data_IF_420604493049
#
_entry.id   IF_420604493049
#
_cell.length_a   1.000
_cell.length_b   1.000
_cell.length_c   1.000
_cell.angle_alpha   90.00
_cell.angle_beta   90.00
_cell.angle_gamma   90.00
#
_symmetry.space_group_name_H-M   'P 1'
#
loop_
_entity.id
_entity.type
_entity.pdbx_description
1 polymer ?
#
# COMPACT_ATOMS: atom_id res chain seq x y z
N UNK A 1 -26.25 -7.85 23.03
CA UNK A 1 -25.91 -6.65 22.32
C UNK A 1 -24.63 -7.41 21.40
N UNK A 2 -25.09 -8.24 20.09
CA UNK A 2 -24.50 -8.48 19.17
C UNK A 2 -23.80 -7.93 18.11
N UNK A 3 -22.74 -7.42 18.38
CA UNK A 3 -21.80 -6.49 17.17
C UNK A 3 -21.19 -7.31 16.24
N UNK A 4 -22.06 -6.87 14.98
CA UNK A 4 -21.73 -7.66 13.94
C UNK A 4 -20.02 -7.12 13.65
N UNK A 5 -19.02 -7.51 13.47
CA UNK A 5 -17.82 -6.61 12.74
C UNK A 5 -17.46 -6.73 11.45
N UNK A 6 -18.02 -5.90 10.57
CA UNK A 6 -18.39 -5.68 9.36
C UNK A 6 -16.93 -6.05 9.10
N UNK A 7 -16.25 -6.62 8.15
CA UNK A 7 -14.60 -6.70 7.64
C UNK A 7 -14.83 -6.67 6.13
N UNK A 8 -14.58 -5.20 5.83
CA UNK A 8 -14.75 -4.67 4.18
C UNK A 8 -13.54 -5.35 3.46
N UNK A 9 -13.91 -6.26 2.84
CA UNK A 9 -12.63 -6.64 1.84
C UNK A 9 -12.45 -6.14 0.34
N UNK A 10 -11.60 -5.55 0.06
CA UNK A 10 -11.23 -4.68 -1.16
C UNK A 10 -10.69 -5.64 -1.71
N UNK A 11 -11.31 -6.05 -3.38
CA UNK A 11 -9.82 -7.32 -4.24
C UNK A 11 -8.63 -6.02 -4.34
N UNK A 12 -7.85 -7.00 -4.43
CA UNK A 12 -6.23 -6.40 -4.57
C UNK A 12 -6.36 -6.36 -6.16
N UNK A 13 -6.09 -5.48 -6.99
CA UNK A 13 -5.66 -5.09 -8.80
C UNK A 13 -4.07 -4.70 -8.71
N UNK A 14 -3.52 -5.45 -9.37
CA UNK A 14 -2.04 -5.63 -9.58
C UNK A 14 -1.96 -5.25 -11.16
N UNK A 15 -1.21 -4.52 -11.42
CA UNK A 15 -1.17 -3.72 -13.10
C UNK A 15 -0.14 -4.80 -13.38
N UNK A 16 -0.13 -5.70 -13.73
CA UNK A 16 0.76 -6.65 -14.74
C UNK A 16 1.97 -5.95 -15.79
N UNK A 17 1.01 -5.61 -16.47
CA UNK A 17 1.77 -4.51 -17.89
C UNK A 17 2.77 -3.74 -17.04
N UNK A 18 3.04 -3.23 -15.80
CA UNK A 18 4.22 -2.47 -15.13
C UNK A 18 5.07 -3.66 -14.63
N UNK A 19 4.75 -5.04 -14.13
CA UNK A 19 5.69 -6.07 -13.84
C UNK A 19 6.34 -6.74 -14.86
N UNK A 20 5.89 -6.63 -16.05
CA UNK A 20 6.25 -6.86 -16.94
C UNK A 20 7.46 -6.36 -17.63
N UNK A 21 6.78 -4.97 -18.38
CA UNK A 21 7.79 -3.99 -18.24
C UNK A 21 8.71 -3.67 -17.22
N UNK A 22 8.91 -3.69 -16.23
CA UNK A 22 9.95 -3.96 -15.35
C UNK A 22 11.13 -4.92 -15.57
N UNK A 23 10.74 -6.19 -15.99
CA UNK A 23 11.29 -7.39 -16.16
C UNK A 23 12.07 -6.91 -17.52
N UNK A 24 11.67 -6.50 -18.48
CA UNK A 24 11.83 -6.10 -19.95
C UNK A 24 13.02 -5.21 -19.60
N UNK A 25 12.69 -3.69 -18.84
CA UNK A 25 14.07 -3.06 -17.91
C UNK A 25 15.27 -3.57 -18.10
N UNK A 26 15.11 -4.46 -16.53
CA UNK A 26 15.68 -4.38 -15.94
C UNK A 26 16.57 -6.09 -16.05
N UNK A 27 15.58 -6.96 -16.61
CA UNK A 27 16.05 -8.54 -16.34
C UNK A 27 15.51 -8.92 -15.43
N UNK A 28 14.81 -10.07 -15.66
CA UNK A 28 13.93 -11.15 -14.33
C UNK A 28 14.56 -10.96 -13.29
N UNK A 29 15.99 -11.21 -12.94
CA UNK A 29 16.96 -11.11 -11.54
C UNK A 29 16.68 -10.27 -11.36
N UNK A 30 16.80 -8.70 -11.89
CA UNK A 30 16.79 -7.80 -11.31
C UNK A 30 15.55 -6.92 -10.60
N UNK A 31 14.49 -7.49 -11.70
CA UNK A 31 13.08 -6.92 -11.54
C UNK A 31 12.64 -8.05 -10.38
N UNK A 32 13.12 -8.53 -9.77
CA UNK A 32 12.43 -9.85 -8.79
C UNK A 32 12.90 -9.42 -7.25
N UNK A 33 14.15 -9.00 -7.73
CA UNK A 33 14.99 -7.98 -6.36
C UNK A 33 14.49 -6.57 -6.11
N UNK A 34 14.13 -6.00 -7.34
CA UNK A 34 13.38 -4.59 -6.92
C UNK A 34 11.87 -4.79 -6.72
N UNK A 35 11.25 -5.79 -6.91
CA UNK A 35 9.61 -6.35 -6.60
C UNK A 35 10.02 -6.58 -4.92
N UNK A 36 10.80 -7.29 -4.48
CA UNK A 36 10.84 -7.64 -2.95
C UNK A 36 11.22 -6.69 -2.13
N UNK A 37 12.55 -5.59 -2.82
CA UNK A 37 12.96 -4.60 -1.82
C UNK A 37 11.44 -3.90 -1.80
N UNK A 38 10.70 -3.21 -2.72
CA UNK A 38 9.72 -2.28 -2.46
C UNK A 38 8.61 -2.88 -2.14
N UNK A 39 8.35 -4.13 -1.75
CA UNK A 39 7.52 -4.90 -0.66
C UNK A 39 7.73 -4.69 0.29
N UNK A 40 8.81 -4.89 0.80
CA UNK A 40 9.92 -5.10 2.35
C UNK A 40 9.72 -3.25 2.73
N UNK A 41 9.85 -1.96 1.91
CA UNK A 41 9.61 -0.69 2.15
C UNK A 41 8.03 -0.47 2.24
N UNK A 42 7.23 -0.98 1.31
CA UNK A 42 5.72 -0.78 1.90
C UNK A 42 5.41 -1.22 3.21
N UNK A 43 5.84 -2.59 3.67
CA UNK A 43 5.67 -3.36 4.93
C UNK A 43 5.91 -2.05 5.66
N UNK A 44 7.10 -1.54 6.01
CA UNK A 44 7.62 -0.60 7.06
C UNK A 44 6.80 0.77 7.08
N UNK A 45 6.38 0.90 5.77
CA UNK A 45 6.11 2.51 5.76
C UNK A 45 4.44 2.00 6.01
N UNK A 46 3.75 0.57 5.60
CA UNK A 46 2.53 0.54 6.29
C UNK A 46 1.91 0.70 8.00
N UNK A 47 3.10 0.29 8.57
CA UNK A 47 2.99 -0.16 10.14
C UNK A 47 3.54 0.88 10.83
N UNK A 48 4.71 1.86 10.10
CA UNK A 48 4.98 3.33 10.60
C UNK A 48 3.69 4.37 10.44
N UNK A 49 2.69 4.52 9.15
CA UNK A 49 1.48 5.18 9.30
C UNK A 49 0.93 4.85 10.25
N UNK A 50 0.51 3.54 11.13
CA UNK A 50 -0.26 3.33 12.03
C UNK A 50 -0.46 3.83 12.88
N UNK A 51 1.22 4.04 13.41
CA UNK A 51 1.61 4.38 14.42
C UNK A 51 2.07 6.35 14.98
N UNK A 52 2.30 7.02 13.31
CA UNK A 52 1.96 7.91 13.32
C UNK A 52 0.48 8.77 13.46
N UNK A 53 -0.59 8.00 12.79
CA UNK A 53 -2.08 8.22 13.36
C UNK A 53 -2.39 8.39 14.97
N UNK A 54 -1.66 7.33 15.75
CA UNK A 54 -1.93 7.40 16.60
C UNK A 54 -0.96 8.46 17.28
N UNK A 55 -0.21 8.76 16.91
CA UNK A 55 0.84 9.98 17.45
C UNK A 55 0.31 11.64 17.65
N UNK A 56 -0.55 11.17 16.33
CA UNK A 56 -0.74 12.59 15.60
C UNK A 56 0.05 13.52 15.19
N UNK A 57 0.86 13.24 14.15
CA UNK A 57 1.79 13.31 13.48
C UNK A 57 1.51 13.32 12.40
N UNK A 58 0.22 14.23 11.65
CA UNK A 58 -0.06 14.08 10.49
C UNK A 58 0.67 14.40 9.34
N UNK A 59 1.63 15.60 9.65
CA UNK A 59 2.64 15.85 8.32
C UNK A 59 3.64 14.67 8.32
N UNK A 60 4.09 13.80 9.08
CA UNK A 60 4.76 12.71 8.57
C UNK A 60 3.82 11.93 8.12
N UNK A 61 3.08 11.93 8.46
CA UNK A 61 1.82 11.00 7.97
C UNK A 61 1.72 11.13 6.81
N UNK A 62 1.39 12.04 6.08
CA UNK A 62 1.31 12.65 4.66
C UNK A 62 2.15 12.27 4.08
N UNK A 63 3.83 12.56 4.26
CA UNK A 63 4.93 12.04 3.67
C UNK A 63 5.08 10.77 3.25
N UNK A 64 4.62 10.07 4.45
CA UNK A 64 4.83 8.28 4.47
C UNK A 64 3.85 8.09 3.57
N UNK A 65 2.69 8.69 2.96
CA UNK A 65 1.08 8.46 2.38
C UNK A 65 2.07 8.61 1.22
N UNK A 66 2.69 9.83 0.65
CA UNK A 66 2.93 9.79 -0.66
C UNK A 66 4.40 8.69 -0.89
N UNK A 67 5.18 8.40 -0.17
CA UNK A 67 6.25 7.27 -0.06
C UNK A 67 5.15 6.06 -0.71
N UNK A 68 4.08 5.42 0.31
CA UNK A 68 3.69 4.23 -0.10
C UNK A 68 2.68 4.56 -1.58
N UNK A 69 2.28 5.27 -2.04
CA UNK A 69 1.78 6.09 -3.12
C UNK A 69 2.88 5.24 -4.35
N UNK A 70 3.87 6.54 -4.08
CA UNK A 70 4.86 5.96 -5.16
C UNK A 70 5.87 4.92 -5.51
N UNK A 71 5.45 4.18 -4.18
CA UNK A 71 6.10 2.75 -4.23
C UNK A 71 5.16 1.95 -4.83
N UNK A 72 3.70 1.65 -4.68
CA UNK A 72 2.55 1.42 -4.60
C UNK A 72 2.71 1.63 -6.55
N UNK A 73 2.69 2.42 -6.93
CA UNK A 73 2.64 2.76 -8.42
C UNK A 73 3.69 1.70 -9.18
N UNK A 74 4.73 2.04 -8.46
CA UNK A 74 5.99 1.29 -9.42
C UNK A 74 6.03 -0.27 -9.52
N UNK A 75 5.32 -0.74 -8.53
CA UNK A 75 5.16 -2.57 -8.22
C UNK A 75 3.67 -2.67 -8.87
N UNK A 76 2.68 -1.35 -9.36
CA UNK A 76 1.67 -1.84 -10.37
C UNK A 76 0.08 -2.07 -9.03
N UNK A 77 0.42 -1.46 -7.72
CA UNK A 77 -0.79 -1.75 -6.77
C UNK A 77 -1.36 -0.54 -6.71
N UNK A 78 -2.33 -0.44 -8.27
CA UNK A 78 -3.40 0.36 -8.12
C UNK A 78 -3.98 0.84 -7.31
N UNK A 79 -4.77 -0.11 -6.83
CA UNK A 79 -5.65 0.42 -5.45
C UNK A 79 -5.03 0.72 -4.56
N UNK A 80 -3.91 0.41 -3.93
CA UNK A 80 -2.91 0.61 -2.95
C UNK A 80 -2.33 2.52 -3.18
N UNK A 81 -2.16 2.66 -4.20
CA UNK A 81 -1.82 3.83 -4.64
C UNK A 81 -2.89 5.02 -4.59
N UNK A 82 -4.13 4.29 -4.97
CA UNK A 82 -5.37 5.44 -5.19
C UNK A 82 -5.03 5.66 -3.44
N UNK A 83 -5.25 4.69 -2.65
CA UNK A 83 -5.68 4.79 -1.29
C UNK A 83 -4.72 5.73 -0.56
N UNK A 84 -3.66 5.46 -0.32
CA UNK A 84 -2.65 6.26 -0.20
C UNK A 84 -2.52 7.80 -0.68
N UNK A 85 -2.70 7.97 -1.82
CA UNK A 85 -3.42 9.65 -2.05
C UNK A 85 -4.58 10.12 -1.44
N UNK A 86 -5.67 9.31 -1.27
CA UNK A 86 -6.51 9.76 -0.17
C UNK A 86 -6.26 10.14 0.85
N UNK A 87 -5.47 9.34 1.52
CA UNK A 87 -5.34 9.30 3.17
C UNK A 87 -3.83 11.24 2.24
N UNK A 88 -3.33 10.83 1.79
CA UNK A 88 -2.24 12.45 1.17
C UNK A 88 -2.83 13.57 1.31
N UNK A 89 -3.82 13.27 0.46
CA UNK A 89 -5.00 14.36 0.11
C UNK A 89 -6.05 15.31 2.04
N UNK A 90 -6.21 14.26 2.54
CA UNK A 90 -6.73 14.18 3.93
C UNK A 90 -6.01 14.56 5.14
N UNK A 91 -4.66 14.23 5.10
CA UNK A 91 -3.88 14.92 5.89
C UNK A 91 -3.74 16.16 5.95
N UNK A 92 -3.98 17.03 4.44
CA UNK A 92 -4.21 18.60 4.80
C UNK A 92 -5.53 19.05 5.09
N UNK A 93 -6.27 18.44 5.24
CA UNK A 93 -7.80 18.80 5.58
C UNK A 93 -8.33 18.81 6.87
N UNK A 94 -7.15 18.34 7.57
CA UNK A 94 -7.88 18.27 9.09
C UNK A 94 -9.06 17.75 9.66
N UNK A 95 -9.38 16.31 8.76
CA UNK A 95 -10.32 15.77 9.27
C UNK A 95 -10.22 14.57 9.52
N UNK A 96 -9.90 14.22 10.76
CA UNK A 96 -9.50 12.96 11.65
C UNK A 96 -9.85 12.31 11.61
N UNK A 97 -11.17 12.05 11.78
CA UNK A 97 -12.02 10.74 11.84
C UNK A 97 -11.75 10.29 10.15
N UNK A 98 -11.91 10.82 9.20
CA UNK A 98 -11.80 10.28 7.46
C UNK A 98 -10.63 10.13 7.61
N UNK A 99 -9.08 10.56 8.23
CA UNK A 99 -8.12 10.23 8.23
C UNK A 99 -7.62 9.10 8.10
N UNK A 100 -8.25 8.72 10.11
CA UNK A 100 -8.12 7.73 10.71
C UNK A 100 -9.01 6.36 10.25
N UNK A 101 -9.91 6.74 9.40
CA UNK A 101 -10.64 5.85 8.25
C UNK A 101 -10.00 4.88 7.29
N UNK A 102 -9.32 6.15 6.23
CA UNK A 102 -8.33 5.77 5.22
C UNK A 102 -6.97 5.63 5.65
N UNK A 103 -6.35 5.72 6.80
CA UNK A 103 -5.48 5.43 7.07
C UNK A 103 -5.37 4.08 7.15
N UNK A 104 -6.54 3.55 8.25
CA UNK A 104 -6.71 2.18 8.73
C UNK A 104 -7.00 1.25 7.27
N UNK A 105 -7.83 2.13 6.14
CA UNK A 105 -8.23 1.34 4.94
C UNK A 105 -6.77 0.96 4.18
N UNK A 106 -5.94 2.19 3.93
CA UNK A 106 -4.55 1.77 3.08
C UNK A 106 -4.18 1.20 3.67
N UNK A 107 -3.52 0.70 5.27
CA UNK A 107 -3.11 -0.91 6.06
C UNK A 107 -3.68 -2.19 5.33
N UNK A 108 -5.04 -1.88 5.64
CA UNK A 108 -5.81 -2.91 5.14
C UNK A 108 -5.30 -3.85 3.85
N UNK A 109 -5.44 -2.48 2.85
CA UNK A 109 -5.27 -2.83 1.47
C UNK A 109 -3.88 -3.21 1.64
N UNK A 110 -3.25 -2.37 1.62
CA UNK A 110 -1.40 -2.74 1.61
C UNK A 110 -1.04 -4.46 2.08
N UNK A 111 -1.44 -4.69 3.30
CA UNK A 111 -1.32 -5.77 3.98
C UNK A 111 -1.57 -6.80 2.64
N UNK A 112 -2.88 -7.12 2.55
CA UNK A 112 -3.78 -7.74 1.09
C UNK A 112 -2.61 -7.61 0.03
N UNK A 113 -2.55 -6.76 -0.42
CA UNK A 113 -1.71 -6.26 -1.96
C UNK A 113 -0.57 -7.26 -1.63
N UNK A 114 -0.01 -6.95 -0.93
CA UNK A 114 1.62 -7.70 -0.36
C UNK A 114 1.44 -9.70 0.06
N UNK A 115 0.28 -9.89 0.32
CA UNK A 115 0.11 -11.57 0.04
C UNK A 115 -0.18 -12.14 -0.94
N UNK A 116 -1.16 -10.87 -1.52
CA UNK A 116 -1.52 -11.36 -3.31
C UNK A 116 -0.57 -11.40 -4.48
N UNK A 117 0.51 -10.44 -4.01
CA UNK A 117 1.60 -10.29 -4.36
C UNK A 117 2.79 -11.32 -4.57
N UNK A 118 2.90 -11.82 -3.39
CA UNK A 118 3.55 -13.06 -2.67
C UNK A 118 3.04 -14.62 -3.53
N UNK A 119 1.63 -14.45 -3.03
CA UNK A 119 0.77 -15.57 -4.02
C UNK A 119 1.09 -16.39 -5.32
N UNK A 120 1.16 -14.70 -6.32
CA UNK A 120 1.64 -14.76 -7.18
C UNK A 120 2.77 -15.43 -8.07
N UNK A 121 3.74 -15.35 -7.08
CA UNK A 121 5.36 -15.66 -7.20
C UNK A 121 5.67 -17.31 -7.25
N UNK A 122 4.87 -17.90 -6.11
CA UNK A 122 4.95 -18.97 -5.69
C UNK A 122 4.07 -19.70 -6.85
N UNK A 123 3.10 -19.25 -7.64
CA UNK A 123 2.69 -20.39 -8.42
C UNK A 123 3.26 -19.87 -10.17
N UNK A 124 4.54 -19.30 -9.95
CA UNK A 124 5.55 -19.19 -11.20
C UNK A 124 6.55 -20.39 -11.14
N UNK A 125 6.10 -21.31 -10.63
CA UNK A 125 7.29 -22.83 -10.75
C UNK A 125 6.87 -23.50 -12.31
#
# INVERSE_FOLDING_TARGET
>A
MRVSQIRPQEAVTLNTDVLDEMCVQLGHGKAEVAICAAMEDLAVLLQYSGTLLKAGDLETLQVTSQQVNGLAERTGMVRLARVAKDVTMLSERGDVPALAATTARMRRVGEQSLIAMWDREDLTI
#
